data_IF_681572627231
#
_entry.id   IF_681572627231
#
_cell.length_a   1.000
_cell.length_b   1.000
_cell.length_c   1.000
_cell.angle_alpha   90.00
_cell.angle_beta   90.00
_cell.angle_gamma   90.00
#
_symmetry.space_group_name_H-M   'P 1'
#
loop_
_entity.id
_entity.type
_entity.pdbx_description
1 polymer ?
#
# COMPACT_ATOMS: atom_id res chain seq x y z
N UNK A 1 -26.61 13.25 18.53
CA UNK A 1 -27.48 12.88 17.30
C UNK A 1 -27.93 11.53 17.85
N UNK A 2 -29.13 11.36 17.64
CA UNK A 2 -29.43 9.82 17.27
C UNK A 2 -28.83 8.71 16.60
N UNK A 3 -28.86 7.87 16.66
CA UNK A 3 -28.32 6.94 15.52
C UNK A 3 -29.19 6.90 14.00
N UNK A 4 -30.28 7.20 13.92
CA UNK A 4 -30.92 7.89 12.74
C UNK A 4 -30.27 8.69 11.87
N UNK A 5 -30.24 9.84 12.30
CA UNK A 5 -29.12 11.05 12.32
C UNK A 5 -27.64 10.47 11.58
N UNK A 6 -26.99 9.94 12.02
CA UNK A 6 -25.73 9.33 11.45
C UNK A 6 -25.66 8.55 10.66
N UNK A 7 -26.73 7.57 10.77
CA UNK A 7 -27.75 7.05 9.30
C UNK A 7 -27.70 7.36 8.18
N UNK A 8 -28.82 8.80 8.57
CA UNK A 8 -28.90 9.13 7.52
C UNK A 8 -27.55 10.21 6.40
N UNK A 9 -27.00 10.82 7.60
CA UNK A 9 -25.60 10.98 6.96
C UNK A 9 -24.76 10.54 6.28
N UNK A 10 -24.32 9.05 6.82
CA UNK A 10 -23.74 8.34 5.91
C UNK A 10 -24.37 7.97 4.85
N UNK A 11 -25.38 7.75 4.23
CA UNK A 11 -26.21 7.63 3.43
C UNK A 11 -25.90 8.16 2.13
N UNK A 12 -25.99 9.51 2.60
CA UNK A 12 -26.14 10.83 1.84
C UNK A 12 -24.22 11.10 1.23
N UNK A 13 -23.55 11.11 2.59
CA UNK A 13 -21.75 11.20 2.05
C UNK A 13 -22.10 10.57 1.10
N UNK A 14 -22.11 8.51 1.42
CA UNK A 14 -22.29 7.49 -0.11
C UNK A 14 -22.41 7.80 -1.41
N UNK A 15 -23.90 8.63 -1.04
CA UNK A 15 -24.10 8.86 -2.47
C UNK A 15 -23.48 10.24 -3.22
N UNK A 16 -23.15 11.04 -2.58
CA UNK A 16 -22.42 12.25 -3.11
C UNK A 16 -20.89 11.98 -3.57
N UNK A 17 -20.22 10.80 -2.88
CA UNK A 17 -18.67 10.17 -3.30
C UNK A 17 -19.22 9.23 -4.50
N UNK A 18 -20.58 8.48 -4.68
CA UNK A 18 -20.44 7.80 -5.70
C UNK A 18 -21.15 8.66 -6.96
N UNK A 19 -21.58 9.77 -6.92
CA UNK A 19 -21.72 10.86 -7.93
C UNK A 19 -20.03 11.88 -8.21
N UNK A 20 -18.74 11.21 -7.58
CA UNK A 20 -17.67 12.42 -7.55
C UNK A 20 -18.02 13.63 -7.24
N UNK A 21 -19.13 14.20 -6.17
CA UNK A 21 -19.39 15.37 -5.66
C UNK A 21 -18.61 15.20 -4.13
N UNK A 22 -17.17 15.76 -4.18
CA UNK A 22 -16.40 15.32 -3.28
C UNK A 22 -16.59 16.40 -2.04
N UNK A 23 -16.54 17.37 -2.57
CA UNK A 23 -16.58 18.66 -1.97
C UNK A 23 -18.00 18.31 -1.03
N UNK A 24 -19.26 18.48 -1.54
CA UNK A 24 -20.70 18.67 -0.90
C UNK A 24 -20.13 17.22 -0.16
N UNK A 25 -19.65 15.60 -0.33
CA UNK A 25 -19.72 14.87 0.36
C UNK A 25 -18.78 15.30 1.70
N UNK A 26 -17.58 16.16 1.67
CA UNK A 26 -16.45 16.65 2.62
C UNK A 26 -16.91 17.46 3.78
N UNK A 27 -18.18 18.97 3.32
CA UNK A 27 -19.20 19.54 3.58
C UNK A 27 -20.16 18.77 4.75
N UNK A 28 -20.64 17.17 3.88
CA UNK A 28 -21.68 16.40 4.94
C UNK A 28 -20.71 15.91 6.14
N UNK A 29 -19.60 15.45 6.27
CA UNK A 29 -18.70 14.85 6.99
C UNK A 29 -18.37 15.85 7.93
N UNK A 30 -18.23 16.62 7.58
CA UNK A 30 -17.70 18.08 8.43
C UNK A 30 -18.89 18.89 9.23
N UNK A 31 -19.85 18.98 8.64
CA UNK A 31 -20.80 19.70 9.60
C UNK A 31 -21.71 18.69 10.39
N UNK A 32 -22.09 17.50 9.96
CA UNK A 32 -22.90 16.71 10.72
C UNK A 32 -21.74 15.98 11.66
N UNK A 33 -20.44 16.56 12.11
CA UNK A 33 -19.64 16.11 13.20
C UNK A 33 -19.05 15.05 13.16
N UNK A 34 -19.22 13.66 12.45
CA UNK A 34 -18.33 12.90 12.02
C UNK A 34 -16.87 12.69 11.88
N UNK A 35 -16.58 12.67 13.39
CA UNK A 35 -14.64 12.76 13.39
C UNK A 35 -14.41 11.42 13.24
N UNK A 36 -14.68 11.52 11.57
CA UNK A 36 -13.92 10.20 10.59
C UNK A 36 -12.47 11.10 10.16
N UNK A 37 -11.54 11.25 10.81
CA UNK A 37 -10.19 11.74 9.94
C UNK A 37 -9.45 10.94 8.80
N UNK A 38 -9.51 9.78 8.70
CA UNK A 38 -9.63 9.16 7.90
C UNK A 38 -10.49 8.94 6.76
N UNK A 39 -11.93 8.71 6.49
CA UNK A 39 -12.49 9.19 5.61
C UNK A 39 -12.24 10.88 4.80
N UNK A 40 -12.45 11.52 5.51
CA UNK A 40 -11.85 12.85 5.21
C UNK A 40 -10.77 13.21 4.51
N UNK A 41 -9.40 12.54 4.91
CA UNK A 41 -8.18 12.33 3.89
C UNK A 41 -8.66 11.74 3.10
N UNK A 42 -8.83 10.62 2.70
CA UNK A 42 -9.22 10.23 1.40
C UNK A 42 -10.46 10.91 0.44
N UNK A 43 -11.03 11.83 0.87
CA UNK A 43 -11.95 12.47 0.63
C UNK A 43 -10.95 13.45 -0.16
N UNK A 44 -10.16 14.63 0.93
CA UNK A 44 -9.24 15.42 0.41
C UNK A 44 -7.97 14.51 -0.69
N UNK A 45 -7.84 13.49 -0.69
CA UNK A 45 -6.85 13.01 -1.83
C UNK A 45 -7.70 13.05 -3.31
N UNK A 46 -9.09 12.10 -2.84
CA UNK A 46 -10.00 12.46 -4.71
C UNK A 46 -9.96 13.60 -5.03
N UNK A 47 -10.31 14.88 -4.13
CA UNK A 47 -10.54 16.04 -4.63
C UNK A 47 -9.10 16.80 -4.98
N UNK A 48 -7.87 16.47 -4.87
CA UNK A 48 -6.56 16.41 -4.98
C UNK A 48 -6.34 15.66 -6.25
N UNK A 49 -7.19 14.69 -6.75
CA UNK A 49 -6.91 13.70 -7.98
C UNK A 49 -7.44 14.67 -8.69
N UNK A 50 -8.81 15.30 -8.73
CA UNK A 50 -9.53 15.63 -9.74
C UNK A 50 -8.92 17.05 -10.38
N UNK A 51 -7.91 17.75 -9.11
CA UNK A 51 -7.26 18.74 -9.70
C UNK A 51 -5.90 18.21 -10.38
N UNK A 52 -5.14 17.14 -9.90
CA UNK A 52 -4.18 16.65 -10.59
C UNK A 52 -4.66 16.06 -12.60
N UNK A 53 -5.71 15.65 -12.79
CA UNK A 53 -6.46 15.10 -13.54
C UNK A 53 -6.68 16.79 -14.50
N UNK A 54 -7.09 17.59 -14.01
CA UNK A 54 -7.48 19.04 -14.35
C UNK A 54 -6.00 19.77 -15.39
N UNK A 55 -4.50 18.94 -14.33
CA UNK A 55 -3.48 20.36 -14.62
C UNK A 55 -3.15 20.74 -13.45
N UNK A 56 -4.12 21.04 -12.51
CA UNK A 56 -3.76 21.89 -11.33
C UNK A 56 -2.72 21.07 -10.38
N UNK A 57 -1.63 21.14 -11.02
CA UNK A 57 -0.90 20.40 -9.90
C UNK A 57 -0.57 21.03 -8.57
N UNK A 58 -0.51 22.18 -8.20
CA UNK A 58 -0.07 22.97 -6.93
C UNK A 58 -1.38 23.11 -6.23
N UNK A 59 -3.31 23.16 -6.83
CA UNK A 59 -3.96 22.41 -6.18
C UNK A 59 -4.29 21.32 -5.63
N UNK A 60 -3.67 20.51 -6.06
CA UNK A 60 -3.59 18.74 -5.82
C UNK A 60 -2.74 18.59 -4.77
N UNK A 61 -1.11 19.14 -5.11
CA UNK A 61 -0.56 19.31 -3.51
C UNK A 61 -0.86 19.53 -2.69
N UNK A 62 -1.37 21.07 -2.74
CA UNK A 62 -2.34 21.44 -1.58
C UNK A 62 -3.39 20.55 -1.15
N UNK A 63 -4.16 19.83 -1.74
CA UNK A 63 -5.21 18.34 -1.09
C UNK A 63 -4.22 17.78 -0.36
N UNK A 64 -3.55 17.23 -1.02
CA UNK A 64 -2.55 15.97 -0.56
C UNK A 64 -1.64 16.47 0.63
N UNK A 65 -1.56 17.33 0.81
CA UNK A 65 -0.87 18.26 1.73
C UNK A 65 -1.71 18.46 3.18
N UNK A 66 -2.99 18.75 2.69
CA UNK A 66 -4.34 18.74 3.79
C UNK A 66 -4.29 17.31 4.37
N UNK A 67 -4.72 16.33 3.74
CA UNK A 67 -4.95 14.85 4.03
C UNK A 67 -4.11 14.75 4.52
N UNK A 68 -2.82 14.42 4.47
CA UNK A 68 -1.65 13.98 5.02
C UNK A 68 -1.78 14.78 6.53
N UNK A 69 -2.32 16.30 6.86
CA UNK A 69 -2.40 16.74 7.96
C UNK A 69 -3.82 16.42 9.06
N UNK A 70 -4.42 16.15 8.00
CA UNK A 70 -6.07 15.68 8.78
C UNK A 70 -5.69 14.02 8.96
N UNK A 71 -5.03 13.46 8.69
CA UNK A 71 -4.57 11.85 8.90
C UNK A 71 -2.78 11.72 8.71
N UNK A 72 -2.41 11.62 9.45
CA UNK A 72 -0.86 11.11 9.24
C UNK A 72 -0.72 9.36 8.77
N UNK A 73 -1.36 9.24 9.14
CA UNK A 73 -1.12 7.35 8.34
C UNK A 73 -2.00 7.58 7.09
N UNK A 74 -2.72 8.20 6.28
CA UNK A 74 -3.42 8.22 5.05
C UNK A 74 -2.38 7.80 3.92
N UNK A 75 -1.59 6.36 3.66
CA UNK A 75 -0.86 6.01 2.86
C UNK A 75 -1.05 6.86 1.16
N UNK A 76 -2.66 6.76 0.85
CA UNK A 76 -2.42 7.51 -0.57
C UNK A 76 -2.52 8.82 -0.90
N UNK A 77 -2.83 9.19 0.40
CA UNK A 77 -2.18 10.63 0.39
C UNK A 77 -0.31 10.87 0.03
N UNK A 78 0.22 10.36 0.68
CA UNK A 78 1.70 9.97 0.28
C UNK A 78 1.85 9.99 -0.59
N UNK A 79 1.42 9.33 -1.41
CA UNK A 79 1.94 8.15 -2.62
C UNK A 79 1.39 9.09 -3.65
N UNK A 80 0.57 9.43 -3.71
CA UNK A 80 0.17 10.92 -4.70
C UNK A 80 0.70 12.08 -4.80
N UNK A 81 1.17 12.45 -3.60
CA UNK A 81 1.95 12.89 -3.16
C UNK A 81 3.70 13.18 -4.25
N UNK A 82 4.22 11.83 -3.56
CA UNK A 82 5.02 11.53 -4.16
C UNK A 82 5.49 11.51 -5.40
N UNK A 83 4.33 11.15 -6.29
CA UNK A 83 4.23 10.49 -7.66
C UNK A 83 3.97 12.35 -8.04
N UNK A 84 3.20 13.49 -7.75
CA UNK A 84 3.43 14.82 -8.34
C UNK A 84 4.62 15.19 -7.84
N UNK A 85 5.59 14.79 -6.91
CA UNK A 85 6.69 15.58 -6.85
C UNK A 85 8.17 14.67 -8.09
N UNK A 86 8.08 13.61 -8.45
CA UNK A 86 8.49 13.42 -9.05
C UNK A 86 8.22 13.74 -10.50
N UNK A 87 6.75 13.85 -10.87
CA UNK A 87 6.27 14.26 -12.38
C UNK A 87 7.05 15.70 -12.35
N UNK A 88 7.58 16.41 -11.49
CA UNK A 88 8.04 17.75 -11.68
C UNK A 88 9.45 17.89 -10.97
N UNK A 89 10.31 16.41 -11.25
CA UNK A 89 12.11 16.40 -11.38
C UNK A 89 12.45 16.41 -9.77
N UNK A 90 11.17 16.33 -8.58
CA UNK A 90 11.67 16.50 -7.45
C UNK A 90 12.09 15.15 -7.14
N UNK A 91 12.90 14.30 -7.32
CA UNK A 91 13.49 12.92 -6.85
C UNK A 91 13.43 12.39 -5.56
N UNK A 92 14.24 13.59 -5.09
CA UNK A 92 14.74 13.36 -3.62
C UNK A 92 13.36 13.54 -2.58
N UNK A 93 12.38 14.55 -3.09
CA UNK A 93 11.56 14.85 -2.20
C UNK A 93 10.55 13.54 -2.53
N UNK A 94 10.32 12.89 -3.82
CA UNK A 94 8.99 12.03 -3.78
C UNK A 94 9.84 10.41 -3.07
N UNK A 95 11.16 10.59 -2.69
CA UNK A 95 11.82 9.42 -2.06
C UNK A 95 11.46 9.67 -0.55
N UNK A 96 11.42 10.98 -0.54
CA UNK A 96 11.01 10.87 1.52
C UNK A 96 9.79 10.63 1.75
N UNK A 97 9.15 11.26 0.65
CA UNK A 97 7.55 11.08 0.77
C UNK A 97 7.18 9.47 0.59
N UNK A 98 7.64 8.72 0.30
CA UNK A 98 7.12 7.05 -0.30
C UNK A 98 7.83 6.54 1.00
N UNK A 99 9.02 7.21 1.15
CA UNK A 99 9.84 6.52 3.02
C UNK A 99 8.73 6.56 3.60
N UNK A 100 7.99 7.56 3.94
CA UNK A 100 7.12 8.27 5.31
C UNK A 100 5.75 7.70 4.83
N UNK A 101 5.78 7.22 3.50
CA UNK A 101 4.22 6.55 3.51
C UNK A 101 4.73 5.07 4.11
N UNK A 102 5.63 3.99 3.57
CA UNK A 102 5.98 3.15 4.28
C UNK A 102 5.98 3.13 5.75
N UNK A 103 7.07 3.94 6.57
CA UNK A 103 6.87 3.91 7.95
C UNK A 103 5.91 3.95 8.56
N UNK A 104 5.00 5.22 7.74
CA UNK A 104 3.42 5.27 8.28
C UNK A 104 2.50 3.73 8.71
N UNK A 105 3.05 3.01 7.21
CA UNK A 105 1.89 1.80 6.56
C UNK A 105 2.94 1.11 5.85
N UNK A 106 3.78 0.39 6.36
CA UNK A 106 4.50 -0.89 6.09
C UNK A 106 3.94 -1.76 5.31
N UNK A 107 2.39 -2.27 5.17
CA UNK A 107 1.47 -3.35 5.09
C UNK A 107 1.54 -2.61 3.24
N UNK A 108 1.43 -1.30 3.34
CA UNK A 108 1.30 -1.53 1.55
C UNK A 108 2.43 -1.17 0.75
N UNK A 109 3.81 -1.60 1.03
CA UNK A 109 5.07 -1.30 0.73
C UNK A 109 4.97 -2.14 -0.73
N UNK A 110 4.09 -3.37 -0.77
CA UNK A 110 4.18 -3.76 -2.87
C UNK A 110 3.01 -2.82 -3.47
N UNK A 111 2.07 -1.87 -2.81
CA UNK A 111 1.37 -0.48 -3.41
C UNK A 111 2.59 0.07 -4.25
N UNK A 112 3.81 0.19 -3.47
CA UNK A 112 4.94 1.60 -3.95
C UNK A 112 6.24 0.91 -4.59
N UNK A 113 6.00 -0.43 -4.43
CA UNK A 113 7.52 -1.90 -4.65
C UNK A 113 8.09 -0.67 -6.34
N UNK A 114 6.95 -0.76 -7.45
CA UNK A 114 7.26 -0.66 -9.03
C UNK A 114 7.88 0.35 -9.21
N UNK A 115 7.45 1.70 -8.05
CA UNK A 115 7.41 2.76 -7.87
C UNK A 115 8.76 2.85 -7.37
N UNK A 116 9.25 2.94 -6.26
CA UNK A 116 10.65 2.39 -5.83
C UNK A 116 11.71 2.39 -7.06
N UNK A 117 11.25 0.86 -7.17
CA UNK A 117 12.43 0.47 -8.15
C UNK A 117 12.70 1.50 -9.53
N UNK A 118 11.56 2.63 -9.93
CA UNK A 118 11.78 3.15 -10.81
C UNK A 118 12.70 4.29 -10.60
N UNK A 119 12.22 5.02 -9.14
CA UNK A 119 12.93 5.95 -8.88
C UNK A 119 14.46 5.95 -8.69
N UNK A 120 14.55 4.33 -8.20
CA UNK A 120 16.21 4.21 -7.38
C UNK A 120 17.47 3.63 -8.11
N UNK A 121 16.74 2.50 -8.94
CA UNK A 121 17.37 2.24 -9.86
C UNK A 121 18.22 0.93 -8.75
N UNK A 122 19.24 1.05 -8.54
CA UNK A 122 20.03 0.43 -8.38
C UNK A 122 20.57 0.58 -6.33
N UNK A 123 20.04 1.73 -6.38
CA UNK A 123 19.96 2.60 -4.79
C UNK A 123 18.97 1.65 -3.54
N UNK A 124 18.07 1.18 -4.09
CA UNK A 124 16.88 0.11 -3.65
C UNK A 124 17.22 -0.30 -2.21
N UNK A 125 18.69 -1.29 -2.19
CA UNK A 125 19.02 -1.82 -0.80
C UNK A 125 19.29 -0.97 0.29
N UNK A 126 19.82 0.00 -0.02
CA UNK A 126 20.13 1.34 1.36
C UNK A 126 18.90 1.78 1.40
N UNK A 127 17.60 2.10 0.57
CA UNK A 127 16.38 1.92 1.42
C UNK A 127 15.71 1.11 2.19
N UNK A 128 15.85 -0.38 1.35
CA UNK A 128 15.45 -1.12 2.26
C UNK A 128 15.82 -1.28 3.47
N UNK A 129 16.89 -1.52 3.63
CA UNK A 129 17.89 -0.88 4.65
C UNK A 129 17.43 -0.53 6.19
N UNK A 130 17.17 0.87 5.38
CA UNK A 130 16.89 1.93 6.27
C UNK A 130 15.32 1.67 7.05
N UNK A 131 14.61 1.20 6.24
CA UNK A 131 13.35 1.16 6.82
C UNK A 131 13.14 -0.17 7.35
N UNK A 132 13.65 -1.41 6.74
CA UNK A 132 13.46 -2.60 7.95
C UNK A 132 14.77 -2.65 8.63
N UNK A 133 15.39 -1.48 9.45
CA UNK A 133 16.32 -1.46 10.44
C UNK A 133 15.25 -0.81 11.98
N UNK A 134 13.86 -0.20 11.46
CA UNK A 134 13.20 -0.37 12.19
C UNK A 134 11.86 -0.75 12.20
N UNK A 135 11.29 -1.88 11.24
CA UNK A 135 10.64 -2.61 11.40
C UNK A 135 11.15 -3.92 10.74
N UNK A 136 11.93 -4.84 11.49
CA UNK A 136 12.66 -6.11 10.89
C UNK A 136 12.10 -6.98 10.87
N UNK A 137 10.98 -7.16 11.58
CA UNK A 137 9.79 -8.41 11.01
C UNK A 137 8.94 -8.37 10.07
N UNK A 138 8.94 -7.23 10.08
CA UNK A 138 7.85 -7.11 8.66
C UNK A 138 7.46 -7.75 7.54
N UNK A 139 6.86 -8.83 7.57
CA UNK A 139 6.64 -9.65 6.53
C UNK A 139 6.52 -9.33 4.70
N UNK A 140 5.58 -8.42 4.75
CA UNK A 140 5.25 -7.11 3.59
C UNK A 140 7.11 -6.51 3.03
N UNK A 141 7.34 -6.01 3.87
CA UNK A 141 8.72 -5.59 3.63
C UNK A 141 10.01 -6.38 3.22
N UNK A 142 9.40 -7.99 4.28
CA UNK A 142 10.59 -9.11 3.56
C UNK A 142 10.45 -9.50 2.37
N UNK A 143 9.25 -9.34 2.16
CA UNK A 143 8.84 -10.62 0.47
C UNK A 143 8.70 -9.32 -0.29
N UNK A 144 8.66 -7.98 0.05
CA UNK A 144 8.61 -7.33 -1.25
C UNK A 144 10.22 -7.05 -1.64
N UNK A 145 11.42 -7.11 -0.94
CA UNK A 145 13.13 -7.34 -0.89
C UNK A 145 13.13 -8.47 -1.67
N UNK A 146 12.09 -9.54 -1.21
CA UNK A 146 12.67 -10.37 -1.54
C UNK A 146 12.61 -10.93 -3.45
N UNK A 147 11.41 -10.47 -3.74
CA UNK A 147 10.92 -10.00 -5.30
C UNK A 147 12.15 -9.30 -6.26
N UNK A 148 12.79 -8.19 -5.24
CA UNK A 148 13.37 -7.21 -6.28
C UNK A 148 14.90 -8.41 -6.24
N UNK A 149 14.94 -8.88 -4.96
CA UNK A 149 16.68 -9.36 -5.13
C UNK A 149 16.17 -10.93 -5.97
N UNK A 150 15.30 -11.30 -6.04
CA UNK A 150 15.28 -12.30 -6.79
C UNK A 150 15.45 -12.11 -8.41
N UNK A 151 14.50 -10.84 -8.41
CA UNK A 151 14.25 -10.39 -9.65
C UNK A 151 15.87 -9.92 -10.18
N UNK A 152 16.64 -9.74 -9.36
CA UNK A 152 18.39 -9.05 -10.09
C UNK A 152 18.93 -10.51 -10.33
N UNK A 153 18.82 -11.17 -9.55
CA UNK A 153 19.83 -12.42 -9.41
C UNK A 153 20.80 -12.63 -8.03
N UNK A 154 20.05 -11.58 -7.18
CA UNK A 154 21.13 -10.97 -6.08
C UNK A 154 20.87 -12.30 -5.04
N UNK A 155 21.07 -13.88 -5.19
CA UNK A 155 20.73 -14.85 -4.35
C UNK A 155 21.35 -14.94 -2.77
N UNK A 156 22.47 -14.38 -2.92
CA UNK A 156 22.99 -14.54 -1.74
C UNK A 156 22.40 -13.58 -0.83
N UNK A 157 22.01 -12.51 -0.87
CA UNK A 157 21.55 -11.49 -0.06
C UNK A 157 19.65 -12.24 0.02
N UNK A 158 19.10 -12.92 -0.74
CA UNK A 158 17.98 -13.29 -0.51
C UNK A 158 18.24 -14.26 0.65
N UNK A 159 18.99 -15.30 -0.08
CA UNK A 159 19.45 -16.46 1.43
C UNK A 159 19.69 -15.80 2.75
N UNK A 160 20.58 -14.95 2.42
CA UNK A 160 20.83 -14.32 4.26
C UNK A 160 19.43 -13.83 5.08
N UNK A 161 18.59 -13.04 3.70
CA UNK A 161 17.65 -12.19 4.09
C UNK A 161 16.25 -13.34 4.64
N UNK A 162 16.48 -14.20 4.10
CA UNK A 162 15.50 -15.41 4.69
C UNK A 162 16.01 -16.35 5.73
N UNK A 163 17.20 -16.02 5.96
CA UNK A 163 18.26 -17.13 7.10
C UNK A 163 17.64 -16.16 8.50
N UNK A 164 17.59 -14.83 8.22
CA UNK A 164 17.41 -13.95 9.36
C UNK A 164 15.97 -13.42 9.44
N UNK A 165 15.01 -13.96 8.57
CA UNK A 165 13.54 -13.96 8.79
C UNK A 165 13.26 -15.26 9.76
N UNK A 166 11.77 -14.22 10.98
CA UNK A 166 11.11 -15.68 11.45
C UNK A 166 9.44 -14.78 11.78
N UNK A 167 8.75 -15.80 11.47
CA UNK A 167 7.51 -15.24 11.40
C UNK A 167 6.44 -16.08 12.46
N UNK A 168 5.55 -15.48 13.20
CA UNK A 168 5.10 -16.41 13.76
C UNK A 168 3.81 -16.90 13.06
N UNK A 169 3.02 -16.40 12.32
CA UNK A 169 1.66 -16.42 11.66
C UNK A 169 1.98 -17.59 10.52
N UNK A 170 1.29 -18.21 10.54
CA UNK A 170 1.53 -20.02 9.31
C UNK A 170 1.45 -19.00 8.12
N UNK A 171 0.75 -18.26 7.86
CA UNK A 171 0.60 -18.19 6.52
C UNK A 171 1.78 -17.80 6.03
N UNK A 172 2.81 -16.85 6.83
CA UNK A 172 4.01 -16.45 6.24
C UNK A 172 5.29 -17.03 6.63
N UNK A 173 4.94 -17.91 7.51
CA UNK A 173 5.99 -19.28 7.45
C UNK A 173 6.00 -19.82 6.41
N UNK A 174 4.92 -20.32 5.48
CA UNK A 174 4.83 -20.95 4.05
C UNK A 174 5.35 -20.13 3.31
N UNK A 175 4.95 -18.89 2.68
CA UNK A 175 5.82 -17.95 2.12
C UNK A 175 7.23 -17.97 2.27
N UNK A 176 7.87 -17.65 3.65
CA UNK A 176 9.36 -17.92 3.63
C UNK A 176 9.46 -19.73 3.35
N UNK A 177 9.44 -20.30 3.31
CA UNK A 177 9.51 -21.93 3.07
C UNK A 177 9.10 -21.72 1.58
N UNK A 178 8.61 -21.51 0.97
CA UNK A 178 8.23 -21.12 -0.52
C UNK A 178 9.27 -20.16 -1.23
N UNK A 179 9.86 -19.40 -0.90
CA UNK A 179 11.30 -18.19 -0.93
C UNK A 179 12.62 -18.93 -0.47
N UNK A 180 12.79 -19.85 0.04
CA UNK A 180 13.43 -20.50 0.52
C UNK A 180 14.29 -21.70 -0.71
N UNK A 181 12.54 -22.62 -0.98
CA UNK A 181 12.94 -23.66 -1.95
C UNK A 181 13.46 -22.64 -2.94
N UNK A 182 12.24 -21.83 -3.78
CA UNK A 182 12.48 -21.00 -4.96
C UNK A 182 13.90 -20.50 -4.63
N UNK A 183 14.56 -19.97 -4.35
CA UNK A 183 16.07 -19.38 -4.40
C UNK A 183 17.08 -20.60 -4.30
N UNK A 184 16.72 -21.47 -3.79
CA UNK A 184 17.25 -23.20 -4.04
C UNK A 184 17.52 -23.63 -5.29
N UNK A 185 16.33 -23.87 -6.06
CA UNK A 185 16.12 -24.21 -6.93
C UNK A 185 16.75 -23.28 -7.80
N UNK A 186 16.38 -22.25 -7.71
CA UNK A 186 17.35 -20.95 -9.36
C UNK A 186 18.78 -21.40 -9.12
N UNK A 187 19.42 -20.90 -7.72
CA UNK A 187 20.76 -21.21 -7.22
C UNK A 187 21.59 -22.72 -7.92
N UNK A 188 20.42 -23.84 -7.47
CA UNK A 188 21.08 -25.47 -7.98
C UNK A 188 20.94 -25.19 -9.59
N UNK A 189 20.34 -24.80 -10.10
CA UNK A 189 19.50 -24.88 -11.40
C UNK A 189 18.51 -26.15 -11.72
N UNK A 190 18.23 -26.53 -10.75
CA UNK A 190 17.19 -27.35 -10.66
C UNK A 190 16.16 -27.70 -11.70
N UNK A 191 15.29 -28.50 -12.58
CA UNK A 191 14.08 -28.73 -13.07
C UNK A 191 13.15 -28.53 -11.90
N UNK A 192 12.59 -27.55 -12.05
CA UNK A 192 11.56 -27.50 -10.94
C UNK A 192 10.08 -27.48 -11.36
N UNK A 193 9.79 -27.66 -12.52
CA UNK A 193 8.24 -28.23 -12.66
C UNK A 193 7.89 -29.18 -12.23
N UNK A 194 8.30 -30.42 -10.82
CA UNK A 194 7.95 -31.15 -10.01
C UNK A 194 7.43 -30.15 -8.96
N UNK A 195 8.75 -29.84 -8.77
CA UNK A 195 8.34 -28.26 -7.28
C UNK A 195 7.04 -27.56 -7.22
N UNK A 196 7.31 -26.59 -8.77
CA UNK A 196 6.28 -25.87 -8.74
C UNK A 196 5.30 -26.35 -8.76
N UNK A 197 4.55 -27.23 -8.96
CA UNK A 197 3.07 -28.01 -9.07
C UNK A 197 2.43 -28.12 -7.43
N UNK A 198 3.30 -28.55 -6.70
CA UNK A 198 3.23 -28.29 -5.76
C UNK A 198 3.10 -26.89 -4.75
N UNK A 199 3.86 -26.12 -5.33
CA UNK A 199 3.87 -24.68 -5.06
C UNK A 199 2.83 -23.96 -5.47
N UNK A 200 2.04 -23.95 -6.54
CA UNK A 200 1.17 -23.30 -7.47
C UNK A 200 0.14 -22.50 -6.47
N UNK A 201 -0.22 -23.20 -5.38
CA UNK A 201 -1.19 -22.59 -4.62
C UNK A 201 -0.75 -21.53 -3.57
N UNK A 202 0.40 -21.31 -3.84
CA UNK A 202 1.10 -19.78 -2.95
C UNK A 202 1.46 -18.61 -3.61
N UNK A 203 0.54 -17.70 -3.57
CA UNK A 203 0.73 -16.45 -4.56
C UNK A 203 1.91 -15.97 -3.83
N UNK A 204 2.58 -15.42 -4.47
CA UNK A 204 4.17 -14.39 -4.25
C UNK A 204 3.75 -12.97 -4.15
N UNK A 205 2.89 -12.89 -5.26
CA UNK A 205 2.00 -11.68 -5.31
C UNK A 205 0.73 -11.07 -4.14
N UNK A 206 1.09 -9.89 -3.83
CA UNK A 206 0.30 -9.91 -2.28
C UNK A 206 -1.91 -9.60 -2.83
N UNK A 207 -2.38 -9.96 -2.27
CA UNK A 207 -3.89 -9.79 -2.55
C UNK A 207 -4.56 -8.92 -1.63
N UNK A 208 -5.71 -7.75 -1.85
CA UNK A 208 -5.86 -7.37 -0.68
C UNK A 208 -7.05 -7.49 -0.09
N UNK A 209 -7.77 -8.11 0.57
CA UNK A 209 -8.68 -8.47 1.72
C UNK A 209 -9.62 -7.63 2.45
N UNK A 210 -10.55 -7.13 2.30
CA UNK A 210 -11.44 -6.57 3.09
C UNK A 210 -11.53 -7.02 4.62
N UNK A 211 -10.99 -6.63 5.24
CA UNK A 211 -11.17 -7.40 6.92
C UNK A 211 -12.77 -6.94 7.33
N UNK A 212 -13.66 -6.03 6.61
CA UNK A 212 -14.66 -6.01 7.06
C UNK A 212 -15.88 -7.32 6.48
N UNK A 213 -15.98 -6.79 5.41
CA UNK A 213 -16.52 -8.35 4.44
C UNK A 213 -16.33 -9.33 3.63
N UNK A 214 -14.43 -8.98 3.86
CA UNK A 214 -14.22 -10.74 3.08
C UNK A 214 -13.76 -10.46 1.80
N UNK A 215 -14.32 -9.10 1.17
CA UNK A 215 -14.15 -8.83 -0.93
C UNK A 215 -12.67 -9.19 -1.24
N UNK A 216 -12.01 -9.43 -1.90
CA UNK A 216 -10.84 -9.90 -2.50
C UNK A 216 -10.56 -9.62 -3.80
N UNK A 217 -9.29 -8.57 -4.00
CA UNK A 217 -8.94 -8.27 -5.21
C UNK A 217 -7.53 -8.21 -5.38
N UNK A 218 -6.75 -8.26 -6.35
CA UNK A 218 -5.15 -7.89 -6.72
C UNK A 218 -4.34 -6.43 -6.48
N UNK A 219 -5.59 -5.71 -6.41
CA UNK A 219 -4.89 -4.51 -6.45
C UNK A 219 -5.45 -3.34 -5.13
N UNK A 220 -4.88 -2.71 -4.27
CA UNK A 220 -5.25 -2.04 -3.28
C UNK A 220 -6.58 -1.13 -3.38
N UNK A 221 -7.46 -1.29 -2.48
CA UNK A 221 -8.41 -0.61 -2.35
C UNK A 221 -8.20 0.24 -1.19
N UNK A 222 -8.71 1.85 -0.53
CA UNK A 222 -8.76 2.48 0.48
C UNK A 222 -10.24 2.80 0.56
N UNK A 223 -11.11 2.46 -0.36
CA UNK A 223 -12.40 2.16 0.01
C UNK A 223 -13.03 0.48 -0.77
N UNK A 224 -14.01 -0.08 -0.02
CA UNK A 224 -14.05 -1.43 -0.16
C UNK A 224 -15.31 -1.24 -1.30
N UNK A 225 -15.03 -2.00 -2.52
CA UNK A 225 -16.45 -1.76 -3.34
C UNK A 225 -17.39 -2.58 -3.27
N UNK A 226 -17.18 -3.53 -2.04
CA UNK A 226 -18.42 -4.32 -1.77
C UNK A 226 -19.12 -3.25 -0.25
N UNK A 227 -18.85 -3.44 0.84
CA UNK A 227 -19.08 -3.15 1.94
C UNK A 227 -19.07 -1.17 1.63
N UNK A 228 -18.00 -0.31 0.94
CA UNK A 228 -17.69 1.12 1.08
C UNK A 228 -17.08 1.53 2.10
N UNK A 229 -16.88 0.70 3.14
CA UNK A 229 -15.76 1.06 4.11
C UNK A 229 -14.71 1.63 3.76
N UNK A 230 -13.66 2.75 4.31
CA UNK A 230 -12.75 3.11 4.05
C UNK A 230 -11.76 2.32 4.90
N UNK A 231 -10.28 2.28 4.38
CA UNK A 231 -9.25 1.62 5.37
C UNK A 231 -9.55 0.35 6.03
N UNK A 232 -10.12 -0.75 5.24
CA UNK A 232 -10.49 -1.96 5.70
C UNK A 232 -9.72 -2.99 4.67
N UNK A 233 -8.68 -2.53 3.97
CA UNK A 233 -7.80 -2.98 2.84
C UNK A 233 -6.83 -4.26 3.59
N UNK A 234 -6.83 -5.21 4.06
CA UNK A 234 -5.54 -5.99 4.28
C UNK A 234 -5.05 -6.53 3.63
N UNK A 235 -3.73 -7.03 3.03
CA UNK A 235 -2.25 -7.45 2.65
C UNK A 235 -2.67 -9.10 3.25
N UNK A 236 -2.72 -9.97 1.95
CA UNK A 236 -2.46 -10.98 2.51
C UNK A 236 -1.97 -11.87 0.88
N UNK A 237 -1.26 -12.63 1.48
CA UNK A 237 -0.56 -14.24 0.75
C UNK A 237 -1.28 -15.58 0.71
N UNK A 238 -2.29 -15.49 -0.02
CA UNK A 238 -3.09 -16.70 -0.41
C UNK A 238 -2.53 -17.33 -1.67
#
# INVERSE_FOLDING_TARGET
MDGSDEDAVHLLKESLEKNHEWKEALDVLKNFGLKRKNEEAHILVAIGMEKKVNGDNQSAKSFFKKAIKTDSDCFEAYYELARLEYDEDNKEKSLMLIKKAIEKNHRFVSVVSGFVTEVLKEDYLEFYESILSKFPKSPELIFDLLHHLSNENRLLLAEDLIGSASFEEEEYKKLLYYWKCKIDIIKKNIDSRPVWQFLDNISEKPKFRCEYCGFVQKKVFWKCPQCRKWDTSKVIFN
#
